data_IF_540946010590
#
_entry.id   IF_540946010590
#
_cell.length_a   1.000
_cell.length_b   1.000
_cell.length_c   1.000
_cell.angle_alpha   90.00
_cell.angle_beta   90.00
_cell.angle_gamma   90.00
#
_symmetry.space_group_name_H-M   'P 1'
#
loop_
_entity.id
_entity.type
_entity.pdbx_description
1 polymer ?
#
# COMPACT_ATOMS: atom_id res chain seq x y z
N UNK A 1 -11.90 -2.53 -1.09
CA UNK A 1 -11.75 -1.44 -1.82
C UNK A 1 -12.07 -2.24 -3.11
N UNK A 2 -12.25 -1.27 -4.14
CA UNK A 2 -12.37 -1.12 -5.47
C UNK A 2 -13.37 -2.46 -6.25
N UNK A 3 -13.30 -3.55 -6.00
CA UNK A 3 -14.14 -4.44 -6.70
C UNK A 3 -15.57 -4.76 -5.96
N UNK A 4 -15.56 -4.23 -4.67
CA UNK A 4 -16.90 -4.27 -3.83
C UNK A 4 -18.26 -3.93 -4.18
N UNK A 5 -18.10 -3.07 -5.45
CA UNK A 5 -19.49 -2.96 -6.71
C UNK A 5 -19.80 -4.35 -7.11
N UNK A 6 -18.73 -5.27 -7.59
CA UNK A 6 -19.20 -6.45 -8.48
C UNK A 6 -18.32 -7.57 -7.76
N UNK A 7 -19.30 -8.06 -6.83
CA UNK A 7 -18.70 -8.91 -5.59
C UNK A 7 -19.05 -10.51 -6.72
N UNK A 8 -19.87 -10.85 -7.44
CA UNK A 8 -19.58 -11.58 -8.13
C UNK A 8 -18.91 -11.81 -9.05
N UNK A 9 -18.35 -10.68 -9.91
CA UNK A 9 -17.27 -11.13 -10.31
C UNK A 9 -15.72 -11.11 -9.79
N UNK A 10 -15.62 -10.52 -8.47
CA UNK A 10 -14.97 -10.91 -7.78
C UNK A 10 -14.13 -12.29 -7.17
N UNK A 11 -15.48 -13.00 -6.81
CA UNK A 11 -15.77 -14.27 -6.79
C UNK A 11 -15.25 -15.04 -7.32
N UNK A 12 -15.96 -14.98 -8.75
CA UNK A 12 -15.57 -15.94 -9.54
C UNK A 12 -13.79 -15.71 -10.22
N UNK A 13 -13.53 -14.63 -10.05
CA UNK A 13 -12.09 -14.31 -9.80
C UNK A 13 -11.16 -15.31 -8.53
N UNK A 14 -11.50 -14.86 -7.53
CA UNK A 14 -10.71 -15.50 -6.14
C UNK A 14 -10.83 -16.90 -6.31
N UNK A 15 -12.17 -17.49 -6.98
CA UNK A 15 -12.54 -19.08 -6.81
C UNK A 15 -11.72 -19.88 -7.97
N UNK A 16 -11.51 -18.90 -9.11
CA UNK A 16 -10.37 -19.64 -10.14
C UNK A 16 -9.15 -19.47 -9.47
N UNK A 17 -8.39 -18.54 -8.53
CA UNK A 17 -7.13 -18.80 -8.25
C UNK A 17 -6.88 -19.93 -7.21
N UNK A 18 -7.89 -19.78 -6.38
CA UNK A 18 -7.72 -21.19 -5.25
C UNK A 18 -8.16 -22.10 -5.65
N UNK A 19 -8.78 -22.25 -6.57
CA UNK A 19 -9.55 -23.93 -7.18
C UNK A 19 -8.58 -24.76 -8.17
N UNK A 20 -7.52 -23.53 -8.80
CA UNK A 20 -6.54 -23.85 -9.49
C UNK A 20 -4.93 -23.28 -8.92
N UNK A 21 -4.91 -23.55 -7.50
CA UNK A 21 -3.74 -23.20 -6.54
C UNK A 21 -2.51 -22.20 -7.57
N UNK A 22 -3.22 -21.29 -7.62
CA UNK A 22 -2.41 -20.34 -8.35
C UNK A 22 -1.56 -19.13 -7.37
N UNK A 23 -0.70 -19.47 -7.15
CA UNK A 23 -0.25 -18.44 -6.35
C UNK A 23 0.94 -17.51 -6.49
N UNK A 24 1.39 -16.58 -5.79
CA UNK A 24 2.18 -15.63 -6.06
C UNK A 24 1.47 -14.54 -6.79
N UNK A 25 -0.03 -14.01 -6.71
CA UNK A 25 -0.85 -13.44 -6.95
C UNK A 25 -0.35 -11.79 -6.76
N UNK A 26 -0.48 -11.11 -7.42
CA UNK A 26 -0.02 -9.48 -7.39
C UNK A 26 -1.19 -8.51 -8.33
N UNK A 27 -1.69 -7.97 -7.61
CA UNK A 27 -2.97 -7.08 -7.55
C UNK A 27 -1.99 -5.61 -7.71
N UNK A 28 -2.37 -4.70 -9.19
CA UNK A 28 -1.95 -3.47 -9.25
C UNK A 28 -3.27 -2.64 -9.21
N UNK A 29 -3.58 -1.60 -8.49
CA UNK A 29 -4.82 -0.76 -8.49
C UNK A 29 -4.68 0.47 -8.64
N UNK A 30 -5.47 1.46 -8.59
CA UNK A 30 -5.42 2.86 -8.66
C UNK A 30 -7.32 3.58 -8.35
N UNK A 31 -7.19 4.56 -9.11
CA UNK A 31 -8.70 5.39 -9.14
C UNK A 31 -9.06 5.77 -7.85
N UNK A 32 -8.93 5.50 -6.53
CA UNK A 32 -9.16 5.80 -5.69
C UNK A 32 -8.24 7.08 -4.97
N UNK A 33 -7.68 7.72 -5.96
CA UNK A 33 -6.91 8.51 -5.25
C UNK A 33 -5.52 8.40 -4.06
N UNK A 34 -5.80 6.98 -3.45
CA UNK A 34 -4.97 6.87 -2.07
C UNK A 34 -4.09 5.84 -1.86
N UNK A 35 -3.24 5.76 -1.71
CA UNK A 35 -2.31 4.67 -1.45
C UNK A 35 -2.68 3.74 -0.81
N UNK A 36 -2.83 2.73 -0.78
CA UNK A 36 -2.99 1.28 0.08
C UNK A 36 -2.62 0.27 -0.46
N UNK A 37 -2.02 -0.98 0.68
CA UNK A 37 -1.91 -2.29 0.29
C UNK A 37 -2.52 -3.06 1.66
N UNK A 38 -2.62 -4.33 0.85
CA UNK A 38 -3.42 -5.89 1.31
C UNK A 38 -3.03 -6.35 1.17
N UNK A 39 -3.07 -7.77 1.81
CA UNK A 39 -2.58 -9.05 1.63
C UNK A 39 -3.96 -9.64 0.33
N UNK A 40 -4.38 -10.00 -0.10
CA UNK A 40 -5.00 -10.80 -1.48
C UNK A 40 -5.76 -11.97 -0.59
N UNK A 41 -6.79 -11.75 0.39
CA UNK A 41 -7.91 -13.30 0.71
C UNK A 41 -9.17 -13.13 0.51
N UNK A 42 -9.91 -14.08 0.43
CA UNK A 42 -11.25 -14.27 0.20
C UNK A 42 -11.89 -14.53 1.34
N UNK A 43 -12.21 -13.68 2.05
CA UNK A 43 -12.61 -13.23 3.04
C UNK A 43 -14.41 -13.48 3.20
N UNK A 44 -14.62 -14.25 4.32
CA UNK A 44 -16.10 -14.99 4.30
C UNK A 44 -16.27 -16.27 3.52
N UNK A 45 -15.08 -16.87 2.90
CA UNK A 45 -15.18 -17.77 1.99
C UNK A 45 -13.92 -18.93 2.14
N UNK A 46 -12.94 -18.13 2.92
CA UNK A 46 -12.04 -18.78 3.30
C UNK A 46 -10.86 -18.57 4.15
N UNK A 47 -10.29 -19.05 5.46
CA UNK A 47 -9.71 -18.71 6.51
C UNK A 47 -9.19 -18.04 6.14
N UNK A 48 -8.39 -16.89 6.77
CA UNK A 48 -7.20 -15.85 6.65
C UNK A 48 -7.12 -15.15 8.36
N UNK A 49 -6.06 -15.28 8.27
CA UNK A 49 -5.53 -14.53 9.49
C UNK A 49 -4.94 -13.49 9.47
N UNK A 50 -5.16 -12.21 9.64
CA UNK A 50 -4.67 -10.94 9.47
C UNK A 50 -3.17 -10.59 10.40
N UNK A 51 -2.86 -11.56 11.51
CA UNK A 51 -1.59 -11.39 11.89
C UNK A 51 -0.45 -12.02 11.49
N UNK A 52 -0.90 -13.00 10.80
CA UNK A 52 0.65 -14.01 10.22
C UNK A 52 0.36 -13.83 8.61
N UNK A 53 -0.61 -13.33 8.10
CA UNK A 53 -1.34 -13.07 6.83
C UNK A 53 -1.70 -14.59 5.91
N UNK A 54 -1.62 -15.60 6.85
CA UNK A 54 -1.94 -17.38 6.38
C UNK A 54 -3.44 -16.89 5.71
N UNK A 55 -3.88 -17.77 4.48
CA UNK A 55 -4.60 -17.79 4.00
C UNK A 55 -4.77 -16.73 2.87
N UNK A 56 -4.16 -15.56 3.03
CA UNK A 56 -3.78 -14.62 1.59
C UNK A 56 -3.38 -15.65 0.35
N UNK A 57 -3.78 -15.24 -0.80
CA UNK A 57 -3.42 -15.88 -1.94
C UNK A 57 -2.62 -15.11 -2.54
N UNK A 58 -1.86 -14.00 -2.43
CA UNK A 58 -1.16 -13.02 -3.31
C UNK A 58 -1.60 -11.12 -1.99
N UNK A 59 -0.89 -10.18 -2.64
CA UNK A 59 -1.22 -9.06 -2.24
C UNK A 59 -1.93 -7.92 -3.32
N UNK A 60 -2.01 -6.74 -2.93
CA UNK A 60 -2.82 -6.41 -3.68
C UNK A 60 -1.76 -4.32 -3.16
N UNK A 61 -1.58 -4.03 -4.57
CA UNK A 61 -0.32 -2.80 -4.23
C UNK A 61 -1.26 -1.88 -5.06
N UNK A 62 -1.91 -0.53 -4.40
CA UNK A 62 -2.60 0.55 -4.71
C UNK A 62 -2.32 1.75 -4.72
N UNK A 63 -1.34 2.08 -6.05
CA UNK A 63 -1.40 3.87 -6.32
C UNK A 63 -2.28 4.97 -5.80
N UNK A 64 -1.66 6.18 -5.40
CA UNK A 64 -2.42 7.31 -5.47
C UNK A 64 -2.39 7.54 -6.79
N UNK A 65 -3.50 8.97 -7.26
CA UNK A 65 -2.94 9.74 -8.28
C UNK A 65 -1.83 10.51 -8.20
N UNK A 66 -1.16 10.55 -9.55
CA UNK A 66 -0.43 11.60 -9.84
C UNK A 66 -0.64 13.38 -9.14
N UNK A 67 -1.92 13.44 -9.78
CA UNK A 67 -2.44 15.20 -9.41
C UNK A 67 -3.32 14.98 -8.95
N UNK A 68 -4.55 14.02 -9.51
CA UNK A 68 -5.99 14.76 -9.02
C UNK A 68 -6.37 14.46 -7.43
N UNK A 69 -7.02 15.16 -6.68
CA UNK A 69 -7.39 15.41 -5.91
C UNK A 69 -8.07 13.88 -4.85
N UNK A 70 -6.98 13.43 -3.82
CA UNK A 70 -7.33 12.41 -3.15
C UNK A 70 -8.39 12.91 -1.93
N UNK A 71 -7.67 12.57 -0.49
CA UNK A 71 -8.59 13.18 0.85
C UNK A 71 -8.18 14.44 1.04
N UNK A 72 -9.53 15.40 1.19
CA UNK A 72 -9.02 16.87 2.15
C UNK A 72 -8.78 16.71 3.34
N UNK A 73 -8.21 18.33 3.70
CA UNK A 73 -7.97 18.25 4.98
C UNK A 73 -6.36 18.28 5.52
N UNK A 74 -6.01 18.32 6.61
CA UNK A 74 -4.12 18.37 6.89
C UNK A 74 -4.42 16.49 7.14
N UNK A 75 -2.97 16.68 7.06
CA UNK A 75 -2.31 15.11 7.51
C UNK A 75 -2.91 14.40 8.35
N UNK A 76 -2.51 15.36 9.76
CA UNK A 76 -3.31 14.29 10.75
C UNK A 76 -5.21 13.74 10.35
N UNK A 77 -5.52 14.52 9.99
CA UNK A 77 -6.85 14.32 9.84
C UNK A 77 -7.23 13.33 8.75
N UNK A 78 -6.27 13.38 7.98
CA UNK A 78 -6.83 12.05 6.67
C UNK A 78 -5.55 11.23 7.50
N UNK A 79 -5.05 10.69 8.11
CA UNK A 79 -4.53 9.91 9.15
C UNK A 79 -5.19 9.83 10.38
N UNK A 80 -5.97 10.13 10.60
CA UNK A 80 -7.29 9.10 11.61
C UNK A 80 -8.16 8.70 10.91
N UNK A 81 -8.85 9.57 9.60
CA UNK A 81 -9.24 8.63 8.50
C UNK A 81 -8.86 7.26 7.95
N UNK A 82 -7.62 6.94 7.92
CA UNK A 82 -6.98 6.17 7.48
C UNK A 82 -6.99 5.01 8.13
N UNK A 83 -6.31 5.71 9.27
CA UNK A 83 -6.48 4.79 10.45
C UNK A 83 -7.60 3.70 11.02
N UNK A 84 -9.03 4.66 11.11
CA UNK A 84 -10.16 4.29 10.71
C UNK A 84 -10.21 2.79 10.05
N UNK A 85 -9.95 3.23 8.75
CA UNK A 85 -9.78 1.73 7.51
C UNK A 85 -9.16 0.93 7.68
N UNK A 86 -7.66 0.96 8.31
CA UNK A 86 -7.03 0.11 8.06
C UNK A 86 -7.49 -0.93 9.56
N UNK A 87 -7.69 0.07 11.11
CA UNK A 87 -8.57 -1.14 11.78
C UNK A 87 -9.64 -1.96 11.44
N UNK A 88 -10.53 -1.62 10.38
CA UNK A 88 -11.72 -2.10 10.13
C UNK A 88 -11.40 -3.21 9.12
N UNK A 89 -10.58 -2.94 8.52
CA UNK A 89 -10.47 -3.97 7.29
C UNK A 89 -9.07 -4.80 7.43
N UNK A 90 -9.43 -6.78 7.84
CA UNK A 90 -8.28 -7.20 8.55
C UNK A 90 -7.33 -7.64 7.01
N UNK A 91 -7.73 -7.29 6.23
CA UNK A 91 -6.45 -7.36 5.07
C UNK A 91 -6.30 -6.43 4.54
N UNK A 92 -6.09 -4.96 5.19
CA UNK A 92 -5.70 -3.78 4.55
C UNK A 92 -4.50 -3.62 5.72
N UNK A 93 -3.14 -3.72 5.36
CA UNK A 93 -2.37 -3.67 6.08
C UNK A 93 -1.88 -2.13 6.07
N UNK A 94 -2.33 -1.54 5.21
CA UNK A 94 -1.78 0.30 5.18
C UNK A 94 -2.27 0.92 4.02
N UNK A 95 -2.13 1.88 4.56
CA UNK A 95 -3.03 3.11 3.74
C UNK A 95 -2.73 4.50 4.20
N UNK A 96 -2.44 5.37 3.04
CA UNK A 96 -2.21 6.43 2.96
C UNK A 96 -2.97 7.37 1.93
N UNK A 97 -3.49 8.82 2.35
CA UNK A 97 -4.60 9.46 1.62
C UNK A 97 -4.19 10.78 1.66
N UNK A 98 -3.08 11.36 1.42
CA UNK A 98 -2.46 12.43 1.62
C UNK A 98 -1.93 13.45 0.43
N UNK A 99 -0.29 12.06 0.31
CA UNK A 99 0.22 12.29 -0.41
C UNK A 99 0.06 12.40 -2.41
N UNK A 100 0.40 12.66 -3.14
CA UNK A 100 0.35 11.85 -4.59
C UNK A 100 1.82 11.85 -4.60
N UNK A 101 1.44 10.77 -6.00
CA UNK A 101 3.05 10.12 -6.18
C UNK A 101 2.85 8.79 -7.21
N UNK A 102 3.55 8.52 -6.68
CA UNK A 102 3.57 7.18 -7.03
C UNK A 102 4.57 5.85 -6.86
N UNK A 103 4.58 4.71 -6.62
CA UNK A 103 5.34 3.84 -6.48
C UNK A 103 5.84 2.95 -7.60
N UNK A 104 7.55 2.51 -6.60
CA UNK A 104 8.14 1.35 -7.41
C UNK A 104 7.98 0.45 -7.61
N UNK A 105 7.60 -1.46 -8.14
CA UNK A 105 7.78 -2.21 -7.82
C UNK A 105 9.19 -3.13 -8.14
N UNK A 106 10.05 -3.40 -7.86
CA UNK A 106 11.20 -3.58 -8.45
C UNK A 106 10.96 -5.72 -7.84
N UNK A 107 10.80 -6.62 -8.70
CA UNK A 107 10.23 -7.94 -9.21
C UNK A 107 11.46 -8.92 -9.62
N UNK A 108 11.92 -9.01 -8.53
CA UNK A 108 13.02 -10.95 -8.24
C UNK A 108 12.40 -12.09 -8.50
N UNK A 109 13.21 -12.58 -8.63
CA UNK A 109 12.55 -14.62 -8.50
C UNK A 109 12.62 -14.80 -7.21
N UNK A 110 13.18 -14.26 -6.19
CA UNK A 110 12.75 -14.47 -5.00
C UNK A 110 12.11 -14.18 -4.07
N UNK A 111 11.47 -12.48 -4.58
CA UNK A 111 10.97 -11.54 -3.96
C UNK A 111 10.79 -10.41 -4.47
N UNK A 112 9.22 -9.45 -4.14
CA UNK A 112 9.34 -8.33 -4.68
C UNK A 112 9.20 -7.21 -3.68
N UNK A 113 9.86 -6.72 -3.99
CA UNK A 113 9.67 -4.90 -2.85
C UNK A 113 9.06 -3.64 -3.61
N UNK A 114 8.44 -3.01 -3.02
CA UNK A 114 6.79 -2.40 -3.60
C UNK A 114 7.46 -0.51 -2.39
N UNK A 115 7.79 0.57 -2.96
CA UNK A 115 8.40 1.54 -2.65
C UNK A 115 7.53 2.49 -3.06
N UNK A 116 6.94 3.02 -1.59
CA UNK A 116 5.99 4.03 -2.18
C UNK A 116 6.31 5.79 -2.24
N UNK A 117 6.26 6.62 -2.85
CA UNK A 117 6.60 7.65 -2.53
C UNK A 117 5.48 8.69 -3.12
N UNK A 118 5.85 9.79 -2.08
CA UNK A 118 4.76 11.28 -2.17
C UNK A 118 5.61 12.53 -2.83
N UNK A 119 5.21 13.29 -3.56
CA UNK A 119 5.20 14.92 -3.74
C UNK A 119 4.66 15.66 -2.46
N UNK A 120 5.28 16.78 -2.03
CA UNK A 120 5.03 17.52 -1.26
C UNK A 120 3.91 18.42 -1.34
N UNK A 121 4.17 18.74 -3.38
CA UNK A 121 2.84 19.47 -4.04
C UNK A 121 2.62 19.05 -5.27
N UNK A 122 2.02 18.91 -5.77
CA UNK A 122 1.38 19.16 -7.00
C UNK A 122 1.18 20.55 -7.82
N UNK A 123 1.03 21.46 -7.11
CA UNK A 123 0.84 22.82 -7.29
C UNK A 123 1.57 23.49 -8.11
N UNK A 124 2.78 23.08 -7.61
CA UNK A 124 4.36 23.53 -8.30
C UNK A 124 5.02 22.65 -8.37
N UNK A 125 6.17 22.75 -9.65
CA UNK A 125 6.77 22.42 -10.11
C UNK A 125 8.70 22.24 -8.73
N UNK A 126 8.48 20.83 -8.43
CA UNK A 126 9.69 20.24 -7.60
C UNK A 126 9.95 18.88 -7.66
N UNK A 127 11.27 18.65 -7.24
CA UNK A 127 12.21 17.71 -7.72
C UNK A 127 12.03 16.92 -6.61
N UNK A 128 10.90 16.57 -5.60
CA UNK A 128 10.84 16.35 -4.22
C UNK A 128 10.66 14.78 -4.42
N UNK A 129 10.81 13.77 -3.67
CA UNK A 129 10.59 12.45 -3.54
C UNK A 129 10.42 11.92 -2.42
N UNK A 130 9.30 11.87 -1.67
CA UNK A 130 9.30 11.67 -0.29
C UNK A 130 8.79 10.12 -0.01
N UNK A 131 9.68 9.11 0.71
CA UNK A 131 9.56 8.03 1.40
C UNK A 131 8.22 7.80 2.06
N UNK A 132 7.68 6.81 1.24
CA UNK A 132 5.73 6.95 2.17
C UNK A 132 6.06 5.70 2.89
N UNK A 133 6.37 4.88 2.53
CA UNK A 133 6.46 3.21 3.06
C UNK A 133 7.40 2.41 2.16
N UNK A 134 7.77 1.17 2.61
CA UNK A 134 8.33 -0.07 1.65
C UNK A 134 7.69 -1.39 2.02
N UNK A 135 7.47 -2.25 1.36
CA UNK A 135 6.68 -3.29 1.84
C UNK A 135 7.90 -4.64 0.74
N UNK A 136 7.57 -5.63 1.21
CA UNK A 136 8.35 -6.78 0.88
C UNK A 136 7.20 -7.69 0.81
N UNK A 137 7.64 -8.58 -0.56
CA UNK A 137 6.51 -10.12 -0.65
C UNK A 137 7.84 -11.39 -0.68
N UNK A 138 7.91 -11.93 0.15
CA UNK A 138 8.64 -12.97 -1.01
C UNK A 138 8.33 -14.33 -1.43
N UNK A 139 8.85 -14.37 -2.29
CA UNK A 139 8.43 -15.81 -3.56
C UNK A 139 7.77 -16.75 -2.65
N UNK A 140 6.41 -17.10 -2.94
CA UNK A 140 5.78 -18.46 -2.37
C UNK A 140 4.90 -18.01 -1.00
N UNK A 141 5.10 -16.80 -0.62
CA UNK A 141 4.34 -16.52 1.11
C UNK A 141 3.22 -16.11 0.61
N UNK A 142 2.56 -15.78 -0.37
CA UNK A 142 1.13 -15.53 -0.89
C UNK A 142 1.07 -13.78 -0.15
N UNK A 143 1.56 -13.36 0.83
CA UNK A 143 1.68 -11.99 1.49
C UNK A 143 2.31 -11.19 2.21
N UNK A 144 2.34 -10.23 2.46
CA UNK A 144 3.60 -9.40 2.88
C UNK A 144 4.46 -9.74 3.83
N UNK A 145 5.23 -9.67 3.68
CA UNK A 145 5.99 -9.98 4.62
C UNK A 145 6.10 -9.39 5.89
N UNK A 146 6.14 -10.16 7.09
CA UNK A 146 5.39 -9.78 8.29
C UNK A 146 7.17 -9.32 9.54
N UNK A 147 7.05 -8.63 10.39
CA UNK A 147 5.91 -7.44 10.59
C UNK A 147 6.27 -6.29 8.89
N UNK A 148 4.84 -5.66 8.84
CA UNK A 148 4.55 -5.49 7.44
C UNK A 148 5.41 -3.87 7.69
N UNK A 149 5.96 -3.67 6.65
CA UNK A 149 6.49 -2.82 6.42
C UNK A 149 8.18 -2.72 7.77
N UNK A 150 8.43 -3.65 7.71
CA UNK A 150 9.18 -3.94 9.15
C UNK A 150 8.90 -3.36 10.36
N UNK A 151 7.58 -2.90 10.86
CA UNK A 151 6.76 -2.35 11.56
C UNK A 151 6.52 -0.96 11.54
N UNK A 152 7.01 -0.10 10.52
CA UNK A 152 7.12 1.37 10.58
C UNK A 152 6.68 1.88 9.01
N UNK A 153 6.35 2.89 8.87
CA UNK A 153 6.28 3.63 7.75
C UNK A 153 6.44 5.44 8.10
N UNK A 154 6.57 5.76 6.85
CA UNK A 154 6.74 7.00 7.17
C UNK A 154 5.57 7.74 7.01
N UNK A 155 4.90 7.64 6.18
CA UNK A 155 3.50 8.16 6.16
C UNK A 155 2.27 7.39 6.53
N UNK A 156 1.23 7.81 6.77
CA UNK A 156 -0.02 7.05 6.28
C UNK A 156 -0.09 6.25 7.59
N UNK A 157 -0.86 5.14 7.64
CA UNK A 157 -1.68 4.21 8.41
C UNK A 157 -1.20 2.65 8.57
N UNK A 158 -0.16 2.50 9.51
CA UNK A 158 0.05 0.98 9.21
C UNK A 158 -0.72 -0.20 10.39
N UNK A 159 -1.13 -1.00 9.86
CA UNK A 159 -1.49 -2.07 10.74
C UNK A 159 -0.44 -2.95 11.98
N UNK A 160 -0.86 -2.41 12.96
CA UNK A 160 -0.20 -2.88 13.99
C UNK A 160 1.66 -2.64 14.34
N UNK A 161 1.38 -1.44 13.59
CA UNK A 161 3.41 -1.01 13.53
C UNK A 161 2.94 0.66 13.77
N UNK A 162 3.93 1.63 13.03
CA UNK A 162 3.72 2.67 13.84
C UNK A 162 3.94 3.74 12.29
N UNK A 163 3.68 4.77 12.08
CA UNK A 163 4.37 5.98 10.93
C UNK A 163 5.03 7.24 12.07
N UNK A 164 6.53 7.26 11.55
CA UNK A 164 7.09 7.39 11.99
C UNK A 164 7.86 8.53 11.06
N UNK A 165 7.57 9.78 10.82
CA UNK A 165 7.86 10.65 9.60
C UNK A 165 9.27 10.86 9.45
N UNK A 166 10.31 11.75 7.95
CA UNK A 166 11.44 11.69 8.16
C UNK A 166 11.34 12.77 7.48
N UNK A 167 12.46 13.31 7.82
CA UNK A 167 13.20 14.79 7.42
C UNK A 167 13.51 14.68 6.17
N UNK A 168 14.31 13.44 5.48
CA UNK A 168 14.99 13.11 4.71
C UNK A 168 14.50 13.28 3.25
N UNK A 169 14.58 13.71 2.28
CA UNK A 169 13.64 13.44 1.10
C UNK A 169 14.62 13.50 -0.15
N UNK A 170 14.34 12.76 -1.20
CA UNK A 170 15.51 12.87 -2.60
C UNK A 170 14.83 13.57 -2.82
N UNK A 171 16.10 14.80 -3.77
CA UNK A 171 15.82 16.23 -4.65
C UNK A 171 16.17 15.04 -5.98
N UNK A 172 15.35 14.83 -7.01
CA UNK A 172 15.35 14.21 -8.29
C UNK A 172 16.35 14.98 -9.14
N UNK A 173 16.04 16.40 -9.14
CA UNK A 173 17.46 17.30 -9.88
C UNK A 173 18.71 17.29 -9.50
N UNK A 174 18.86 16.58 -8.45
CA UNK A 174 20.44 16.66 -8.32
C UNK A 174 20.72 15.33 -7.84
N UNK A 175 19.74 14.33 -7.59
CA UNK A 175 19.52 13.16 -7.07
C UNK A 175 20.72 13.06 -5.73
N UNK A 176 20.21 14.43 -4.60
CA UNK A 176 20.87 14.19 -3.59
C UNK A 176 19.50 14.33 -2.62
N UNK A 177 19.85 13.03 -1.31
CA UNK A 177 19.02 13.13 -0.46
C UNK A 177 19.15 14.68 0.93
N UNK A 178 18.43 15.35 0.94
CA UNK A 178 18.68 16.64 1.65
C UNK A 178 17.70 16.13 2.92
N UNK A 179 17.84 17.37 3.84
CA UNK A 179 16.65 17.77 5.07
C UNK A 179 16.02 18.30 4.55
N UNK A 180 15.05 17.95 4.52
CA UNK A 180 13.83 19.16 4.42
C UNK A 180 12.96 19.00 5.59
N UNK A 181 12.69 20.25 6.23
CA UNK A 181 11.42 20.63 7.11
C UNK A 181 10.15 20.15 6.54
N UNK A 182 9.45 19.30 7.65
CA UNK A 182 7.46 19.42 6.97
C UNK A 182 6.87 20.58 8.48
#
# INVERSE_FOLDING_TARGET
MGFQGYVASRNRTLQYLYDNNISDNVFLSGDSHQNWVSDLAWLGTKPYDAATGLGAIGVEFAGTAVTSSGHSGIIATVQKATKTKVDSNPELQWQEGYYRGYFHLSIKKSKIDAQFFGSPSVATRNGWDLSLANFTVLAGDNHLQRPVGGGRVEAGSLKGGKTVGTNVTLDTNGWKWEKVGL
#
